data_IF_806368776736
#
_entry.id   IF_806368776736
#
_cell.length_a   1.000
_cell.length_b   1.000
_cell.length_c   1.000
_cell.angle_alpha   90.00
_cell.angle_beta   90.00
_cell.angle_gamma   90.00
#
_symmetry.space_group_name_H-M   'P 1'
#
loop_
_entity.id
_entity.type
_entity.pdbx_description
1 polymer ?
#
# COMPACT_ATOMS: atom_id res chain seq x y z
N UNK A 1 17.38 15.57 -34.38
CA UNK A 1 17.58 14.90 -32.58
C UNK A 1 16.43 15.67 -32.16
N UNK A 2 15.69 14.98 -31.86
CA UNK A 2 14.38 15.16 -31.63
C UNK A 2 14.37 14.89 -29.49
N UNK A 3 14.85 15.46 -29.16
CA UNK A 3 14.43 15.08 -27.47
C UNK A 3 13.01 15.09 -27.20
N UNK A 4 12.88 14.15 -26.80
CA UNK A 4 11.08 14.07 -26.01
C UNK A 4 10.88 14.37 -25.20
N UNK A 5 10.59 15.60 -24.60
CA UNK A 5 10.21 16.07 -23.36
C UNK A 5 10.53 15.56 -22.21
N UNK A 6 11.27 15.20 -21.37
CA UNK A 6 11.35 14.54 -20.43
C UNK A 6 10.46 14.72 -19.17
N UNK A 7 9.59 15.54 -19.04
CA UNK A 7 8.50 16.04 -18.33
C UNK A 7 7.06 14.88 -18.82
N UNK A 8 7.11 14.72 -19.49
CA UNK A 8 5.82 13.80 -20.08
C UNK A 8 5.57 12.10 -19.53
N UNK A 9 6.96 11.57 -19.43
CA UNK A 9 7.23 10.30 -18.92
C UNK A 9 7.04 10.40 -17.83
N UNK A 10 7.63 11.58 -17.05
CA UNK A 10 7.34 11.70 -15.68
C UNK A 10 6.33 11.65 -14.75
N UNK A 11 5.26 12.42 -15.67
CA UNK A 11 3.70 12.92 -14.86
C UNK A 11 2.91 11.50 -15.75
N UNK A 12 3.45 11.00 -16.46
CA UNK A 12 2.40 9.43 -16.95
C UNK A 12 2.99 8.26 -15.71
N UNK A 13 4.31 8.43 -15.64
CA UNK A 13 4.70 6.97 -14.97
C UNK A 13 3.94 7.54 -13.46
N UNK A 14 3.94 8.65 -12.61
CA UNK A 14 3.73 9.43 -11.50
C UNK A 14 1.73 8.97 -10.97
N UNK A 15 1.30 9.08 -12.83
CA UNK A 15 0.15 8.44 -12.43
C UNK A 15 -0.24 6.88 -12.67
N UNK A 16 0.47 6.44 -13.25
CA UNK A 16 0.44 4.92 -13.30
C UNK A 16 0.73 4.66 -11.88
N UNK A 17 1.93 4.95 -11.25
CA UNK A 17 2.49 4.60 -9.66
C UNK A 17 0.87 4.70 -8.49
N UNK A 18 0.25 5.83 -8.85
CA UNK A 18 -0.80 6.15 -8.54
C UNK A 18 -2.09 4.93 -8.41
N UNK A 19 -2.19 4.69 -9.49
CA UNK A 19 -3.25 3.76 -9.71
C UNK A 19 -2.81 2.55 -9.31
N UNK A 20 -2.04 2.32 -9.50
CA UNK A 20 -0.82 0.92 -8.62
C UNK A 20 -1.24 0.34 -7.18
N UNK A 21 -0.58 1.77 -6.42
CA UNK A 21 -0.90 2.33 -5.17
C UNK A 21 -2.23 2.11 -4.51
N UNK A 22 -2.97 2.69 -5.67
CA UNK A 22 -4.93 2.61 -5.27
C UNK A 22 -5.54 0.94 -5.80
N UNK A 23 -4.59 0.32 -6.33
CA UNK A 23 -5.09 -0.85 -6.41
C UNK A 23 -4.80 -2.33 -5.20
N UNK A 24 -3.23 -2.22 -5.30
CA UNK A 24 -2.60 -2.59 -4.14
C UNK A 24 -3.36 -2.05 -2.57
N UNK A 25 -3.35 -1.21 -2.09
CA UNK A 25 -4.56 -0.78 -1.04
C UNK A 25 -5.97 -1.26 -1.01
N UNK A 26 -6.18 -1.66 -1.99
CA UNK A 26 -7.56 -2.61 -2.12
C UNK A 26 -7.54 -3.56 -1.47
N UNK A 27 -6.19 -4.43 -2.62
CA UNK A 27 -5.95 -5.96 -2.04
C UNK A 27 -5.83 -6.20 -0.77
N UNK A 28 -4.69 -5.17 -0.50
CA UNK A 28 -4.57 -5.18 1.29
C UNK A 28 -5.59 -5.04 2.00
N UNK A 29 -7.00 -4.38 2.06
CA UNK A 29 -7.75 -4.09 2.77
C UNK A 29 -8.57 -5.57 2.25
N UNK A 30 -9.01 -5.83 1.39
CA UNK A 30 -9.80 -7.30 1.16
C UNK A 30 -9.39 -8.16 1.70
N UNK A 31 -7.89 -8.90 1.96
CA UNK A 31 -7.05 -9.64 2.14
C UNK A 31 -7.17 -9.58 4.03
N UNK A 32 -7.37 -8.02 4.87
CA UNK A 32 -7.49 -8.52 6.49
C UNK A 32 -8.86 -8.75 6.40
N UNK A 33 -9.67 -7.93 5.65
CA UNK A 33 -11.13 -7.97 5.62
C UNK A 33 -11.41 -10.11 5.63
N UNK A 34 -10.79 -10.29 4.35
CA UNK A 34 -11.23 -11.94 4.48
C UNK A 34 -10.87 -13.02 5.51
N UNK A 35 -9.70 -12.14 5.79
CA UNK A 35 -9.36 -12.99 7.81
C UNK A 35 -9.91 -12.83 8.65
N UNK A 36 -10.27 -12.11 8.99
CA UNK A 36 -11.02 -11.41 9.87
C UNK A 36 -12.54 -11.95 9.79
N UNK A 37 -12.78 -12.12 8.57
CA UNK A 37 -14.50 -12.91 8.81
C UNK A 37 -14.34 -14.22 8.37
N UNK A 38 -12.85 -14.91 7.81
CA UNK A 38 -13.26 -15.89 7.54
C UNK A 38 -12.43 -16.97 8.76
N UNK A 39 -11.33 -16.71 9.27
CA UNK A 39 -10.04 -16.89 9.77
C UNK A 39 -9.31 -17.91 9.06
N UNK A 40 -9.90 -17.63 7.56
CA UNK A 40 -8.42 -18.50 6.78
C UNK A 40 -7.11 -17.66 6.30
N UNK A 41 -6.03 -18.09 6.53
CA UNK A 41 -4.81 -17.43 5.83
C UNK A 41 -4.47 -17.46 4.93
N UNK A 42 -4.86 -18.21 4.54
CA UNK A 42 -4.53 -17.62 2.39
C UNK A 42 -4.93 -16.16 2.21
N UNK A 43 -5.53 -15.62 3.11
CA UNK A 43 -6.02 -13.67 2.67
C UNK A 43 -4.80 -13.43 3.26
N UNK A 44 -3.89 -13.82 4.56
CA UNK A 44 -3.04 -13.53 5.08
C UNK A 44 -1.53 -13.01 4.02
N UNK A 45 -1.61 -13.60 3.28
CA UNK A 45 -0.60 -14.30 1.57
C UNK A 45 -0.77 -13.01 0.86
N UNK A 46 -2.29 -12.85 0.63
CA UNK A 46 -2.71 -11.76 -0.30
C UNK A 46 -2.21 -10.15 0.32
N UNK A 47 -2.89 -9.67 1.60
CA UNK A 47 -2.42 -9.08 2.43
C UNK A 47 -0.55 -8.43 2.92
N UNK A 48 -0.07 -9.65 3.11
CA UNK A 48 1.33 -9.39 3.05
C UNK A 48 2.32 -8.91 1.82
N UNK A 49 2.06 -9.80 0.48
CA UNK A 49 1.90 -9.07 -0.68
C UNK A 49 1.73 -7.37 -0.76
N UNK A 50 0.43 -7.26 -1.07
CA UNK A 50 0.05 -6.21 -1.09
C UNK A 50 0.94 -4.64 -0.59
N UNK A 51 1.04 -5.14 1.08
CA UNK A 51 1.53 -4.42 1.99
C UNK A 51 3.19 -4.27 1.45
N UNK A 52 3.76 -5.33 1.15
CA UNK A 52 5.17 -5.01 0.59
C UNK A 52 5.09 -4.16 -1.23
N UNK A 53 3.98 -4.23 -2.02
CA UNK A 53 4.20 -3.50 -3.15
C UNK A 53 3.67 -1.86 -2.45
N UNK A 54 2.46 -2.18 -1.72
CA UNK A 54 2.76 -0.26 -1.26
C UNK A 54 3.47 0.17 -0.72
N UNK A 55 4.73 -0.26 0.34
CA UNK A 55 6.22 0.03 0.32
C UNK A 55 6.84 0.34 -1.25
N UNK A 56 6.55 -0.56 -1.70
CA UNK A 56 7.54 -0.28 -2.96
C UNK A 56 6.87 0.83 -3.65
N UNK A 57 5.82 1.21 -3.63
CA UNK A 57 5.33 2.25 -4.66
C UNK A 57 4.97 3.65 -4.09
N UNK A 58 5.16 3.77 -2.61
CA UNK A 58 5.23 4.95 -1.71
C UNK A 58 6.71 5.45 -2.07
N UNK A 59 7.53 4.51 -1.86
CA UNK A 59 8.98 4.63 -2.31
C UNK A 59 9.13 5.37 -3.55
N UNK A 60 8.76 4.55 -4.44
CA UNK A 60 8.44 5.05 -6.53
C UNK A 60 8.23 6.50 -6.12
N UNK A 61 6.63 6.78 -5.97
CA UNK A 61 6.56 8.28 -5.87
C UNK A 61 7.28 9.34 -5.02
N UNK A 62 8.06 9.04 -3.35
CA UNK A 62 8.30 9.55 -3.77
C UNK A 62 9.82 10.41 -4.28
N UNK A 63 10.27 9.01 -4.88
CA UNK A 63 11.72 9.21 -6.01
C UNK A 63 10.70 10.38 -7.44
N UNK A 64 10.41 9.69 -7.46
CA UNK A 64 9.32 10.46 -8.96
C UNK A 64 8.62 11.84 -8.75
N UNK A 65 8.18 12.07 -7.44
CA UNK A 65 7.52 13.31 -7.16
C UNK A 65 8.55 14.30 -7.03
N UNK A 66 8.47 15.49 -7.74
CA UNK A 66 9.77 16.52 -7.37
C UNK A 66 9.29 17.81 -6.93
N UNK A 67 8.12 18.13 -7.09
CA UNK A 67 7.37 18.90 -6.06
C UNK A 67 7.14 19.17 -4.53
N UNK A 68 7.43 19.97 -3.63
CA UNK A 68 7.54 19.42 -2.18
C UNK A 68 6.15 19.71 -1.62
N UNK A 69 5.14 20.06 -2.35
CA UNK A 69 3.83 19.67 -1.53
C UNK A 69 3.12 18.73 -1.66
N UNK A 70 3.56 18.23 -3.08
CA UNK A 70 3.29 16.73 -3.51
C UNK A 70 4.05 15.84 -2.62
N UNK A 71 5.51 15.65 -2.60
CA UNK A 71 6.06 14.77 -1.29
C UNK A 71 5.28 15.15 -0.10
N UNK A 72 4.93 16.35 0.52
CA UNK A 72 4.07 16.46 2.03
C UNK A 72 3.24 15.23 1.73
N UNK A 73 2.12 14.96 0.78
CA UNK A 73 1.04 14.45 0.40
C UNK A 73 1.44 13.11 0.56
N UNK A 74 2.88 12.74 -0.28
CA UNK A 74 3.30 11.70 -0.34
C UNK A 74 3.89 11.00 1.00
N UNK A 75 4.04 11.90 1.90
CA UNK A 75 4.70 11.28 3.30
C UNK A 75 3.46 11.00 3.95
N UNK A 76 2.64 11.98 4.01
CA UNK A 76 1.10 12.32 4.87
C UNK A 76 0.74 10.58 4.52
N UNK A 77 0.82 10.06 3.06
CA UNK A 77 -0.39 9.04 2.83
C UNK A 77 0.85 7.97 3.61
N UNK A 78 2.10 7.85 3.17
CA UNK A 78 3.21 6.84 3.84
C UNK A 78 2.66 6.73 5.29
N UNK A 79 2.30 7.42 6.29
CA UNK A 79 2.04 8.16 8.15
C UNK A 79 0.67 6.98 7.89
N UNK A 80 -0.13 7.62 7.07
CA UNK A 80 -1.64 6.59 7.29
C UNK A 80 -1.71 5.23 6.66
N UNK A 81 -0.78 4.72 5.51
CA UNK A 81 -0.58 3.33 5.86
C UNK A 81 0.14 2.75 6.62
N UNK A 82 1.07 3.06 7.48
CA UNK A 82 1.60 2.35 9.05
C UNK A 82 0.67 2.78 9.52
N UNK A 83 0.07 3.36 10.09
CA UNK A 83 -1.17 3.28 10.89
C UNK A 83 -2.46 2.26 10.67
N UNK A 84 -2.34 2.00 9.43
CA UNK A 84 -3.64 1.18 8.84
C UNK A 84 -2.94 -0.26 9.30
N UNK A 85 -1.25 -0.57 9.00
CA UNK A 85 -0.66 -1.61 9.26
C UNK A 85 -0.81 -2.20 10.61
N UNK A 86 -0.56 -0.95 11.41
CA UNK A 86 -0.60 -1.18 12.97
C UNK A 86 -1.64 -1.96 13.63
N UNK A 87 -3.00 -1.25 13.36
CA UNK A 87 -4.14 -1.31 13.63
C UNK A 87 -4.63 -2.48 13.39
N UNK A 88 -4.33 -3.40 11.84
CA UNK A 88 -4.18 -4.79 11.05
C UNK A 88 -3.62 -5.37 11.55
N UNK A 89 -2.18 -5.18 12.17
CA UNK A 89 -1.65 -6.48 12.65
C UNK A 89 -1.85 -6.64 13.96
N UNK A 90 -2.81 -5.35 15.19
CA UNK A 90 -3.35 -5.67 16.09
C UNK A 90 -4.46 -6.82 15.80
N UNK A 91 -4.97 -6.57 14.82
CA UNK A 91 -6.48 -7.21 14.84
C UNK A 91 -6.11 -8.50 14.41
N UNK A 92 -5.06 -9.45 13.40
CA UNK A 92 -4.86 -10.41 13.03
C UNK A 92 -4.31 -11.39 14.56
N UNK A 93 -3.57 -10.62 15.39
CA UNK A 93 -2.98 -11.06 16.23
C UNK A 93 -4.13 -11.41 17.29
N UNK A 94 -5.04 -10.65 17.20
CA UNK A 94 -5.98 -10.59 18.59
C UNK A 94 -7.06 -11.64 17.82
N UNK A 95 -7.26 -12.24 16.59
CA UNK A 95 -7.82 -13.19 15.60
C UNK A 95 -7.15 -14.61 16.09
N UNK A 96 -5.80 -14.40 15.84
CA UNK A 96 -5.30 -15.31 16.13
C UNK A 96 -5.16 -16.39 17.71
N UNK A 97 -4.86 -15.12 18.78
CA UNK A 97 -4.81 -15.77 19.83
C UNK A 97 -6.31 -16.24 20.26
N UNK A 98 -7.42 -15.79 19.82
CA UNK A 98 -8.78 -16.34 20.23
C UNK A 98 -8.97 -17.71 19.09
N UNK A 99 -8.12 -17.80 18.00
CA UNK A 99 -8.61 -18.95 17.96
C UNK A 99 -7.67 -20.12 17.87
N UNK A 100 -6.57 -19.61 19.09
CA UNK A 100 -5.66 -21.26 19.50
C UNK A 100 -6.13 -21.22 20.95
N UNK A 101 -7.31 -20.45 21.72
CA UNK A 101 -7.67 -20.32 22.92
C UNK A 101 -9.02 -21.43 22.89
N UNK A 102 -8.89 -22.12 21.77
CA UNK A 102 -10.46 -23.08 21.18
C UNK A 102 -10.29 -24.19 21.23
#
# INVERSE_FOLDING_TARGET
MTGTPVCWTKMFKSFLSFKDFKEDLMIESDGIRGYLLSGDSIYLTDYDMARKRLHQRIEELMKTTVDNDAKQIVTELRNLHTNFEDISDSAIKFKITNNEAS
#
